data_IF_534849803750
#
_entry.id   IF_534849803750
#
_cell.length_a   1.000
_cell.length_b   1.000
_cell.length_c   1.000
_cell.angle_alpha   90.00
_cell.angle_beta   90.00
_cell.angle_gamma   90.00
#
_symmetry.space_group_name_H-M   'P 1'
#
loop_
_entity.id
_entity.type
_entity.pdbx_description
1 polymer ?
#
# COMPACT_ATOMS: atom_id res chain seq x y z
N UNK A 1 -18.70 62.21 19.72
CA UNK A 1 -18.47 61.76 18.92
C UNK A 1 -17.75 60.33 19.49
N UNK A 2 -18.70 59.48 20.02
CA UNK A 2 -18.53 58.42 20.65
C UNK A 2 -19.16 57.00 20.37
N UNK A 3 -20.29 56.65 20.09
CA UNK A 3 -20.94 55.24 19.63
C UNK A 3 -20.63 54.88 18.82
N UNK A 4 -21.30 55.46 17.95
CA UNK A 4 -21.02 54.79 16.30
C UNK A 4 -19.66 54.61 15.87
N UNK A 5 -18.56 54.95 16.21
CA UNK A 5 -17.44 54.30 15.91
C UNK A 5 -17.01 53.14 17.47
N UNK A 6 -17.35 53.42 18.17
CA UNK A 6 -17.21 52.00 18.96
C UNK A 6 -18.50 50.96 17.79
N UNK A 7 -19.23 50.78 17.74
CA UNK A 7 -19.87 49.77 16.94
C UNK A 7 -19.38 49.28 16.08
N UNK A 8 -19.05 50.48 15.22
CA UNK A 8 -18.30 49.63 13.40
C UNK A 8 -17.20 48.78 13.92
N UNK A 9 -15.77 49.79 14.63
CA UNK A 9 -15.22 48.73 15.35
C UNK A 9 -15.25 47.21 15.87
N UNK A 10 -16.13 47.11 16.84
CA UNK A 10 -16.85 45.83 17.32
C UNK A 10 -16.82 44.81 16.28
N UNK A 11 -18.00 45.46 15.24
CA UNK A 11 -18.55 44.26 14.45
C UNK A 11 -16.94 44.20 13.27
N UNK A 12 -16.53 45.07 12.62
CA UNK A 12 -15.01 44.97 12.06
C UNK A 12 -13.90 43.69 12.92
N UNK A 13 -13.93 43.67 14.14
CA UNK A 13 -13.61 42.74 14.78
C UNK A 13 -13.81 41.73 14.90
N UNK A 14 -15.29 41.81 15.08
CA UNK A 14 -15.81 40.33 14.95
C UNK A 14 -15.64 39.47 13.93
N UNK A 15 -15.86 40.37 11.98
CA UNK A 15 -15.88 39.61 11.35
C UNK A 15 -14.42 38.79 10.85
N UNK A 16 -13.81 39.93 11.60
CA UNK A 16 -11.95 39.25 11.69
C UNK A 16 -11.92 38.52 12.22
N UNK A 17 -12.23 37.79 13.21
CA UNK A 17 -12.49 37.06 14.35
C UNK A 17 -13.29 35.42 13.60
N UNK A 18 -14.13 36.19 12.67
CA UNK A 18 -14.78 34.97 12.10
C UNK A 18 -14.01 34.42 10.99
N UNK A 19 -13.52 35.21 10.27
CA UNK A 19 -12.62 35.10 8.99
C UNK A 19 -11.27 34.04 9.67
N UNK A 20 -10.89 34.13 11.08
CA UNK A 20 -9.59 33.37 11.08
C UNK A 20 -10.10 32.31 11.76
N UNK A 21 -11.59 32.27 12.10
CA UNK A 21 -11.75 30.76 12.64
C UNK A 21 -12.06 30.06 11.67
N UNK A 22 -12.80 30.46 10.15
CA UNK A 22 -13.28 29.99 9.28
C UNK A 22 -11.65 28.92 8.57
N UNK A 23 -10.46 29.91 8.47
CA UNK A 23 -9.66 29.44 8.21
C UNK A 23 -8.67 28.15 8.74
N UNK A 24 -9.32 27.82 10.19
CA UNK A 24 -8.64 26.96 10.96
C UNK A 24 -10.12 25.35 10.81
N UNK A 25 -11.04 25.64 9.96
CA UNK A 25 -11.78 24.51 10.07
C UNK A 25 -11.74 24.37 8.47
N UNK A 26 -10.84 24.46 8.11
CA UNK A 26 -10.41 23.47 6.72
C UNK A 26 -9.40 22.32 7.12
N UNK A 27 -10.45 21.49 7.30
CA UNK A 27 -9.10 19.74 7.34
C UNK A 27 -8.09 19.81 6.79
N UNK A 28 -6.76 20.44 7.16
CA UNK A 28 -5.61 20.13 7.06
C UNK A 28 -5.89 18.30 6.19
N UNK A 29 -6.08 19.05 4.64
CA UNK A 29 -6.02 18.18 3.74
C UNK A 29 -4.56 17.65 3.89
N UNK A 30 -4.73 16.26 3.55
CA UNK A 30 -3.52 15.61 3.15
C UNK A 30 -2.53 15.86 2.53
N UNK A 31 -1.60 16.30 2.42
CA UNK A 31 -0.41 16.47 1.46
C UNK A 31 -0.61 15.70 -0.27
N UNK A 32 -0.89 16.84 -0.64
CA UNK A 32 -0.87 16.47 -2.64
C UNK A 32 -0.13 14.82 -2.00
N UNK A 33 -0.41 14.02 -2.47
CA UNK A 33 0.38 12.58 -3.06
C UNK A 33 0.62 12.72 -4.61
N UNK A 34 1.86 13.21 -4.65
CA UNK A 34 2.49 12.93 -5.59
C UNK A 34 2.56 11.00 -5.80
N UNK A 35 1.47 10.66 -6.40
CA UNK A 35 1.25 9.15 -6.26
C UNK A 35 2.88 8.68 -7.43
N UNK A 36 3.60 8.04 -6.81
CA UNK A 36 4.35 7.45 -7.39
C UNK A 36 3.66 6.31 -7.88
N UNK A 37 3.66 6.32 -9.50
CA UNK A 37 2.63 5.12 -9.72
C UNK A 37 3.23 3.97 -9.74
N UNK A 38 4.23 3.55 -9.17
CA UNK A 38 4.93 2.63 -9.07
C UNK A 38 4.36 1.49 -8.13
N UNK A 39 3.94 0.42 -8.95
CA UNK A 39 3.49 -0.44 -8.02
C UNK A 39 4.64 -1.30 -7.32
N UNK A 40 3.99 -1.25 -5.68
CA UNK A 40 5.38 -1.67 -4.97
C UNK A 40 4.61 -3.25 -4.49
N UNK A 41 5.41 -4.47 -4.58
CA UNK A 41 4.54 -5.75 -4.36
C UNK A 41 4.80 -5.94 -2.87
N UNK A 42 3.43 -6.21 -2.19
CA UNK A 42 3.61 -6.34 -0.54
C UNK A 42 4.39 -7.48 -0.22
N UNK A 43 4.82 -8.85 -1.03
CA UNK A 43 5.44 -9.70 -1.10
C UNK A 43 7.39 -9.20 -0.58
N UNK A 44 7.74 -8.19 -1.26
CA UNK A 44 8.83 -7.16 -1.40
C UNK A 44 9.10 -6.49 0.09
N UNK A 45 7.87 -6.09 0.34
CA UNK A 45 7.71 -5.04 1.59
C UNK A 45 7.32 -5.64 3.01
N UNK A 46 7.24 -6.86 3.06
CA UNK A 46 6.30 -7.18 3.84
C UNK A 46 6.89 -7.63 5.68
N UNK A 47 6.08 -6.51 6.07
CA UNK A 47 6.90 -6.06 7.42
C UNK A 47 6.81 -7.21 8.15
N UNK A 48 7.13 -8.19 8.18
CA UNK A 48 7.28 -9.56 9.79
C UNK A 48 7.42 -8.86 10.71
N UNK A 49 6.45 -8.94 11.68
CA UNK A 49 6.17 -8.14 12.39
C UNK A 49 5.91 -9.41 13.81
N UNK A 50 6.61 -10.46 13.71
CA UNK A 50 6.78 -11.66 14.30
C UNK A 50 6.44 -11.53 15.60
N UNK A 51 5.32 -11.21 16.78
CA UNK A 51 5.39 -10.97 17.79
C UNK A 51 5.02 -9.81 18.18
N UNK A 52 4.43 -8.33 17.72
CA UNK A 52 3.92 -7.48 17.33
C UNK A 52 2.52 -7.95 17.19
N UNK A 53 1.51 -6.90 18.14
CA UNK A 53 0.08 -7.60 17.88
C UNK A 53 -0.79 -6.90 16.65
N UNK A 54 -0.39 -6.18 15.74
CA UNK A 54 -0.62 -5.65 14.25
C UNK A 54 -0.10 -5.90 13.14
N UNK A 55 0.89 -7.15 12.56
CA UNK A 55 1.32 -7.28 11.35
C UNK A 55 -0.04 -7.47 10.36
N UNK A 56 -1.04 -7.53 10.22
CA UNK A 56 -2.02 -7.29 9.28
C UNK A 56 -2.26 -5.98 9.18
N UNK A 57 -2.15 -4.93 10.25
CA UNK A 57 -2.44 -3.75 9.76
C UNK A 57 -1.59 -2.63 9.25
N UNK A 58 -0.39 -3.15 9.60
CA UNK A 58 1.07 -2.68 8.80
C UNK A 58 1.29 -3.07 7.65
N UNK A 59 0.57 -3.98 7.16
CA UNK A 59 1.08 -4.93 5.45
C UNK A 59 -0.48 -4.25 4.80
N UNK A 60 -1.84 -3.81 5.22
CA UNK A 60 -2.91 -3.34 4.94
C UNK A 60 -2.66 -2.40 3.91
N UNK A 61 -3.23 -2.38 2.91
CA UNK A 61 -3.83 -1.39 1.84
C UNK A 61 -5.25 -0.88 2.80
N UNK A 62 -5.27 0.72 2.85
CA UNK A 62 -5.70 0.86 3.73
C UNK A 62 -7.01 2.07 2.45
N UNK A 63 -8.25 2.32 2.41
CA UNK A 63 -9.38 3.41 2.30
C UNK A 63 -10.30 3.68 2.91
N UNK A 64 -11.04 4.59 2.34
CA UNK A 64 -11.76 5.01 3.22
C UNK A 64 -13.04 5.18 2.46
N UNK A 65 -14.36 4.44 2.86
CA UNK A 65 -15.33 3.69 2.63
C UNK A 65 -16.59 4.16 3.20
N UNK A 66 -18.03 4.21 2.41
CA UNK A 66 -19.07 4.23 2.94
C UNK A 66 -19.59 2.68 3.05
N UNK A 67 -20.41 2.49 4.43
CA UNK A 67 -20.83 1.76 4.71
C UNK A 67 -21.59 1.70 6.23
N UNK A 68 -22.69 0.50 6.12
CA UNK A 68 -24.26 0.36 7.51
C UNK A 68 -23.03 0.14 8.47
N UNK A 69 -22.75 0.72 9.50
CA UNK A 69 -22.47 0.65 10.40
C UNK A 69 -23.70 -0.16 11.55
N UNK A 70 -23.67 -1.45 12.33
CA UNK A 70 -24.75 -1.72 12.84
C UNK A 70 -24.59 -1.33 14.63
N UNK A 71 -23.24 -0.78 14.79
CA UNK A 71 -23.31 -0.03 16.41
C UNK A 71 -24.30 1.34 16.26
N UNK A 72 -23.86 1.84 14.99
CA UNK A 72 -24.68 3.39 14.81
C UNK A 72 -26.13 3.08 14.30
N UNK A 73 -26.56 2.26 13.61
CA UNK A 73 -27.57 2.11 12.89
C UNK A 73 -27.94 3.01 12.02
N UNK A 74 -26.73 3.31 10.92
CA UNK A 74 -26.50 4.12 10.12
C UNK A 74 -25.77 3.96 8.83
N UNK A 75 -25.66 4.72 8.12
CA UNK A 75 -24.60 4.67 6.99
C UNK A 75 -23.63 5.64 8.00
N UNK A 76 -21.97 5.15 7.57
CA UNK A 76 -21.11 5.72 8.36
C UNK A 76 -19.94 5.65 7.53
N UNK A 77 -18.94 6.49 7.07
CA UNK A 77 -17.64 6.52 6.65
C UNK A 77 -16.96 5.04 7.55
N UNK A 78 -16.27 4.58 6.70
CA UNK A 78 -15.22 3.43 7.33
C UNK A 78 -14.11 3.29 6.92
N UNK A 79 -13.18 2.87 7.91
CA UNK A 79 -11.57 2.75 7.48
C UNK A 79 -11.36 1.23 7.39
N UNK A 80 -11.18 1.15 6.23
CA UNK A 80 -10.78 -0.68 5.34
C UNK A 80 -9.55 -0.99 5.62
N UNK A 81 -9.16 -1.57 6.02
CA UNK A 81 -7.74 -2.31 5.97
C UNK A 81 -7.90 -3.88 5.09
N UNK A 82 -6.68 -4.01 4.10
CA UNK A 82 -6.95 -5.35 3.30
C UNK A 82 -5.70 -5.85 3.00
N UNK A 83 -5.39 -6.92 3.61
CA UNK A 83 -4.27 -7.63 3.03
C UNK A 83 -4.49 -8.97 2.23
N UNK A 84 -3.33 -8.81 1.32
CA UNK A 84 -3.86 -10.19 0.50
C UNK A 84 -3.01 -11.74 1.84
N UNK A 85 -4.07 -12.69 1.26
CA UNK A 85 -3.72 -13.87 1.86
C UNK A 85 -2.74 -14.19 1.25
N UNK A 86 -1.41 -14.56 1.60
CA UNK A 86 -0.77 -15.46 1.60
C UNK A 86 -0.29 -17.04 2.70
N UNK A 87 -0.19 -18.41 1.70
CA UNK A 87 -0.18 -19.54 1.83
C UNK A 87 1.05 -20.28 1.53
N UNK A 88 1.76 -21.23 2.03
CA UNK A 88 2.71 -22.24 1.36
C UNK A 88 2.47 -22.61 0.40
N UNK A 89 1.07 -23.35 0.39
CA UNK A 89 0.44 -24.10 -0.89
C UNK A 89 0.06 -23.03 -1.96
N UNK A 90 -0.06 -21.60 -1.73
CA UNK A 90 -1.13 -20.89 -2.28
C UNK A 90 -2.59 -21.34 -2.61
N UNK A 91 -3.04 -21.58 -2.10
CA UNK A 91 -4.17 -22.27 -1.80
C UNK A 91 -4.99 -21.47 -0.69
N UNK A 92 -6.19 -20.59 -0.59
CA UNK A 92 -6.63 -20.57 0.21
C UNK A 92 -6.93 -21.16 1.30
N UNK A 93 -7.18 -20.24 2.85
CA UNK A 93 -7.51 -21.05 3.87
C UNK A 93 -9.19 -21.38 3.54
N UNK A 94 -9.68 -20.91 3.34
CA UNK A 94 -11.27 -20.99 2.81
C UNK A 94 -11.01 -22.64 2.36
N UNK A 95 -10.38 -23.42 1.61
CA UNK A 95 -10.54 -24.35 1.33
C UNK A 95 -10.24 -25.66 2.34
N UNK A 96 -9.32 -24.81 3.45
CA UNK A 96 -9.55 -25.70 5.12
C UNK A 96 -11.05 -25.68 5.82
N UNK A 97 -12.00 -25.00 5.80
CA UNK A 97 -13.13 -23.67 6.25
C UNK A 97 -12.81 -22.69 7.08
N UNK A 98 -11.64 -22.13 7.09
CA UNK A 98 -11.13 -21.01 7.52
C UNK A 98 -11.38 -19.65 7.28
N UNK A 99 -12.48 -19.00 8.20
CA UNK A 99 -12.68 -17.73 7.52
C UNK A 99 -12.15 -16.45 7.74
N UNK A 100 -11.52 -16.74 9.04
CA UNK A 100 -10.95 -15.58 9.79
C UNK A 100 -9.42 -15.56 10.02
N UNK A 101 -8.92 -14.75 10.06
CA UNK A 101 -7.31 -14.36 10.57
C UNK A 101 -6.73 -14.90 11.33
N UNK A 102 -7.20 -15.66 12.58
CA UNK A 102 -7.21 -16.16 13.93
C UNK A 102 -7.24 -17.41 13.94
N UNK A 103 -7.46 -18.29 12.52
CA UNK A 103 -7.58 -19.23 12.06
C UNK A 103 -9.09 -19.84 12.89
N UNK A 104 -9.90 -18.80 12.61
CA UNK A 104 -11.58 -19.35 13.31
C UNK A 104 -12.59 -19.46 12.12
N UNK A 105 -12.95 -21.23 11.98
CA UNK A 105 -13.97 -21.30 10.72
C UNK A 105 -15.03 -20.78 10.60
N UNK A 106 -15.71 -20.64 9.39
CA UNK A 106 -16.61 -20.18 8.77
C UNK A 106 -17.97 -19.99 9.65
N UNK A 107 -18.34 -21.24 10.42
CA UNK A 107 -19.36 -21.06 11.47
C UNK A 107 -19.08 -20.30 12.57
N UNK A 108 -17.84 -19.74 12.85
CA UNK A 108 -17.59 -19.09 14.41
C UNK A 108 -16.97 -20.15 15.21
N UNK A 109 -16.71 -21.12 15.39
CA UNK A 109 -16.50 -22.13 15.95
C UNK A 109 -14.99 -22.89 15.44
N UNK A 110 -14.34 -23.33 16.85
CA UNK A 110 -13.39 -24.37 16.59
C UNK A 110 -12.02 -23.45 15.87
N UNK A 111 -11.34 -23.70 15.47
CA UNK A 111 -9.96 -23.49 14.78
C UNK A 111 -9.34 -24.41 13.60
N UNK A 112 -8.80 -23.67 12.37
CA UNK A 112 -8.63 -24.94 11.26
C UNK A 112 -7.05 -23.95 11.20
N UNK A 113 -6.10 -24.77 10.22
CA UNK A 113 -4.89 -24.34 9.70
C UNK A 113 -4.92 -23.59 8.86
N UNK A 114 -4.19 -22.51 8.89
CA UNK A 114 -4.44 -21.16 7.56
C UNK A 114 -3.68 -21.39 6.75
N UNK A 115 -2.60 -22.43 7.00
CA UNK A 115 -1.34 -22.53 5.72
C UNK A 115 -0.22 -21.70 5.71
N UNK A 116 -0.04 -20.37 6.97
CA UNK A 116 0.28 -19.31 7.04
C UNK A 116 2.12 -19.41 6.68
N UNK A 117 2.33 -18.89 5.59
CA UNK A 117 3.83 -18.37 5.71
C UNK A 117 4.29 -17.26 5.46
N UNK A 118 5.62 -16.86 4.60
CA UNK A 118 5.89 -15.60 5.03
C UNK A 118 6.34 -15.11 3.62
N UNK A 119 5.04 -14.14 2.69
CA UNK A 119 5.39 -13.57 1.67
C UNK A 119 6.96 -12.72 1.42
N UNK A 120 7.29 -13.40 -0.34
CA UNK A 120 8.38 -13.22 -0.30
C UNK A 120 9.24 -14.09 -0.08
N UNK A 121 9.11 -15.05 0.79
CA UNK A 121 9.88 -16.16 1.38
C UNK A 121 9.29 -17.49 1.16
N UNK A 122 8.28 -18.02 1.85
CA UNK A 122 7.69 -19.81 1.36
C UNK A 122 6.25 -19.10 1.38
N UNK A 123 5.72 -18.48 1.09
CA UNK A 123 4.32 -18.28 1.06
C UNK A 123 3.63 -17.49 -0.69
N UNK A 124 2.93 -17.78 -1.42
CA UNK A 124 2.26 -17.17 -2.08
C UNK A 124 1.16 -16.70 -2.21
N UNK A 125 0.67 -15.88 -3.10
CA UNK A 125 -0.46 -14.76 -2.96
C UNK A 125 -1.50 -16.12 -3.50
N UNK A 126 -2.85 -16.27 -2.97
CA UNK A 126 -3.99 -17.41 -2.99
C UNK A 126 -5.05 -16.33 -4.14
N UNK A 127 -4.88 -15.43 -4.30
CA UNK A 127 -5.74 -14.69 -4.54
C UNK A 127 -7.21 -14.07 -4.00
N UNK A 128 -7.05 -13.98 -2.71
CA UNK A 128 -7.78 -14.27 -1.57
C UNK A 128 -7.10 -12.66 -0.59
N UNK A 129 -8.07 -11.77 0.21
CA UNK A 129 -7.33 -11.14 0.89
C UNK A 129 -7.88 -10.94 2.29
N UNK A 130 -7.57 -11.12 3.12
CA UNK A 130 -7.85 -10.72 4.65
C UNK A 130 -8.92 -8.66 4.72
N UNK A 131 -10.12 -8.97 5.03
CA UNK A 131 -10.42 -7.66 5.21
C UNK A 131 -10.85 -7.29 6.91
N UNK A 132 -10.60 -6.14 7.18
CA UNK A 132 -10.60 -5.32 8.69
C UNK A 132 -11.69 -3.91 8.27
N UNK A 133 -12.55 -3.66 8.76
CA UNK A 133 -13.04 -2.42 8.84
C UNK A 133 -13.37 -1.80 10.17
N UNK A 134 -13.17 -0.51 10.14
CA UNK A 134 -13.06 0.24 11.84
C UNK A 134 -14.03 1.65 11.67
N UNK A 135 -15.27 1.75 12.19
CA UNK A 135 -16.26 2.74 11.91
C UNK A 135 -15.76 3.86 11.94
N UNK A 136 -15.43 4.76 11.20
CA UNK A 136 -14.79 6.52 11.71
C UNK A 136 -15.94 7.63 12.32
N UNK A 137 -17.21 6.80 12.81
CA UNK A 137 -18.11 7.37 13.92
C UNK A 137 -18.30 7.51 15.85
N UNK A 138 -18.26 5.65 15.13
CA UNK A 138 -18.13 5.09 16.83
C UNK A 138 -16.81 3.94 17.49
N UNK A 139 -15.87 3.86 16.29
CA UNK A 139 -14.49 3.29 16.55
C UNK A 139 -15.02 1.53 16.33
N UNK A 140 -16.27 1.07 16.10
CA UNK A 140 -16.08 -0.62 16.47
C UNK A 140 -16.37 -0.98 14.75
N UNK A 141 -15.46 -1.70 15.42
CA UNK A 141 -14.51 -2.85 14.41
C UNK A 141 -15.11 -3.68 13.41
N UNK A 142 -15.41 -4.03 12.39
CA UNK A 142 -16.14 -4.87 11.43
C UNK A 142 -17.65 -4.91 11.61
N UNK A 143 -17.94 -3.50 12.18
CA UNK A 143 -19.95 -3.29 12.37
C UNK A 143 -20.30 -3.70 10.90
N UNK A 144 -19.69 -3.55 9.85
CA UNK A 144 -20.25 -4.07 8.40
C UNK A 144 -20.58 -4.86 8.38
N UNK A 145 -20.08 -5.88 8.89
CA UNK A 145 -20.07 -7.44 9.20
C UNK A 145 -21.29 -8.14 9.65
N UNK A 146 -21.96 -7.02 10.18
CA UNK A 146 -23.40 -7.32 11.07
C UNK A 146 -22.95 -7.69 12.65
N UNK A 147 -23.83 -7.35 13.83
CA UNK A 147 -23.39 -8.23 15.07
C UNK A 147 -23.62 -9.76 15.32
N UNK A 148 -23.84 -10.44 14.52
CA UNK A 148 -23.61 -11.89 14.72
C UNK A 148 -22.48 -12.40 13.80
N UNK A 149 -21.96 -11.77 12.99
CA UNK A 149 -20.72 -12.07 12.24
C UNK A 149 -19.60 -12.38 13.85
N UNK A 150 -18.71 -13.51 13.86
CA UNK A 150 -17.45 -13.87 14.45
C UNK A 150 -16.85 -12.17 14.95
N UNK A 151 -16.48 -11.98 14.08
CA UNK A 151 -14.92 -10.81 13.98
C UNK A 151 -15.91 -9.21 14.57
N UNK A 152 -17.29 -9.44 14.62
CA UNK A 152 -17.96 -7.85 15.01
C UNK A 152 -17.06 -7.50 16.56
N UNK A 153 -16.63 -6.00 16.40
CA UNK A 153 -16.08 -5.84 17.55
C UNK A 153 -14.93 -6.27 17.91
N UNK A 154 -14.18 -7.11 17.00
CA UNK A 154 -13.08 -8.02 17.24
C UNK A 154 -12.00 -7.22 16.31
N UNK A 155 -10.79 -7.43 16.73
CA UNK A 155 -9.54 -7.10 15.69
C UNK A 155 -8.99 -8.70 15.13
N UNK A 156 -10.01 -8.70 14.41
CA UNK A 156 -10.15 -9.96 13.58
C UNK A 156 -10.57 -9.83 12.06
N UNK A 157 -9.74 -10.40 10.79
CA UNK A 157 -9.98 -10.24 9.53
C UNK A 157 -10.66 -10.89 9.23
N UNK A 158 -12.03 -10.81 8.46
CA UNK A 158 -12.54 -11.48 7.56
C UNK A 158 -11.66 -11.85 6.16
N UNK A 159 -12.09 -13.13 5.46
CA UNK A 159 -11.38 -13.37 4.25
C UNK A 159 -12.22 -13.77 3.02
N UNK A 160 -11.66 -12.70 1.88
CA UNK A 160 -12.89 -12.62 1.02
C UNK A 160 -12.20 -12.81 -0.06
N UNK A 161 -12.43 -13.35 -1.42
CA UNK A 161 -12.35 -13.36 -2.64
C UNK A 161 -11.61 -12.12 -3.36
N UNK A 162 -10.41 -11.51 -4.24
CA UNK A 162 -10.60 -11.12 -5.16
C UNK A 162 -11.09 -10.93 -6.15
N UNK A 163 -11.96 -9.53 -6.71
CA UNK A 163 -12.62 -10.19 -8.03
C UNK A 163 -11.52 -9.98 -9.01
N UNK A 164 -12.04 -10.91 -10.38
CA UNK A 164 -10.90 -10.92 -11.33
C UNK A 164 -10.84 -9.56 -12.16
N UNK A 165 -11.93 -8.54 -12.38
CA UNK A 165 -12.01 -7.35 -12.42
C UNK A 165 -10.47 -6.57 -12.09
N UNK A 166 -10.12 -7.04 -10.99
CA UNK A 166 -9.30 -5.77 -10.56
C UNK A 166 -7.75 -6.21 -10.59
N UNK A 167 -7.73 -7.58 -11.29
CA UNK A 167 -6.55 -7.86 -11.72
C UNK A 167 -5.57 -6.58 -12.98
N UNK A 168 -4.14 -6.60 -12.45
CA UNK A 168 -4.13 -5.50 -13.39
C UNK A 168 -2.46 -6.08 -13.88
N UNK A 169 -2.10 -6.52 -15.18
CA UNK A 169 -0.33 -6.78 -15.59
C UNK A 169 0.74 -5.65 -14.93
N UNK A 170 1.49 -6.47 -14.24
CA UNK A 170 2.42 -5.36 -14.31
C UNK A 170 3.90 -5.55 -14.53
N UNK A 171 5.35 -5.12 -14.98
CA UNK A 171 6.31 -5.43 -15.06
C UNK A 171 6.92 -4.81 -14.22
N UNK A 172 7.82 -4.79 -12.74
CA UNK A 172 8.38 -4.37 -12.27
C UNK A 172 9.98 -4.73 -12.52
N UNK A 173 10.70 -4.87 -13.44
CA UNK A 173 12.58 -5.24 -14.10
C UNK A 173 13.04 -4.03 -13.00
N UNK A 174 13.70 -4.92 -12.49
CA UNK A 174 15.16 -3.73 -11.71
C UNK A 174 16.53 -4.35 -12.67
N UNK A 175 17.00 -3.39 -12.30
CA UNK A 175 18.94 -3.97 -12.76
C UNK A 175 19.61 -3.86 -11.55
N UNK A 176 20.60 -4.37 -11.25
CA UNK A 176 21.38 -4.48 -10.38
C UNK A 176 22.80 -4.59 -10.44
N UNK A 177 24.12 -3.42 -10.64
CA UNK A 177 25.28 -4.00 -11.03
C UNK A 177 26.08 -5.81 -10.46
N UNK A 178 26.76 -5.97 -11.81
CA UNK A 178 26.76 -7.53 -11.51
C UNK A 178 29.03 -7.57 -11.17
N UNK A 179 28.94 -7.34 -12.38
CA UNK A 179 30.65 -7.24 -12.62
C UNK A 179 30.92 -5.93 -13.81
N UNK A 180 32.40 -5.64 -14.13
CA UNK A 180 32.42 -4.43 -14.92
C UNK A 180 31.81 -4.70 -16.51
N UNK A 181 31.57 -6.20 -16.93
CA UNK A 181 31.27 -6.16 -18.14
C UNK A 181 29.28 -6.81 -17.83
N UNK A 182 28.92 -7.23 -16.99
CA UNK A 182 27.35 -7.41 -16.72
C UNK A 182 26.80 -7.03 -15.47
N UNK A 183 25.09 -6.80 -15.81
CA UNK A 183 24.39 -6.74 -14.54
C UNK A 183 23.50 -7.95 -14.56
N UNK A 184 23.05 -7.51 -13.50
CA UNK A 184 21.75 -8.62 -13.02
C UNK A 184 20.13 -8.23 -13.26
N UNK A 185 19.76 -8.90 -14.28
CA UNK A 185 18.14 -8.43 -14.42
C UNK A 185 17.24 -9.00 -14.06
N UNK A 186 16.36 -8.46 -12.84
CA UNK A 186 15.29 -9.77 -12.19
C UNK A 186 14.10 -8.84 -12.80
N UNK A 187 13.52 -9.82 -13.15
CA UNK A 187 12.17 -9.36 -14.02
C UNK A 187 11.44 -10.12 -13.21
N UNK A 188 10.35 -9.07 -12.76
CA UNK A 188 9.10 -9.33 -11.96
C UNK A 188 7.71 -9.06 -12.73
N UNK A 189 7.04 -9.59 -13.04
CA UNK A 189 6.52 -9.59 -14.12
C UNK A 189 5.19 -10.58 -13.68
N UNK A 190 4.09 -10.13 -13.82
CA UNK A 190 2.70 -11.25 -13.45
C UNK A 190 1.50 -10.12 -13.01
N UNK A 191 0.25 -10.77 -12.72
CA UNK A 191 -0.85 -9.84 -12.07
C UNK A 191 -0.73 -9.55 -10.46
N UNK A 192 -1.32 -8.61 -10.38
CA UNK A 192 -1.78 -7.97 -9.44
C UNK A 192 -2.78 -7.43 -8.75
N UNK A 193 -3.85 -7.97 -7.64
CA UNK A 193 -5.26 -7.32 -7.57
C UNK A 193 -4.53 -5.93 -6.95
N UNK A 194 -5.21 -4.85 -7.97
CA UNK A 194 -5.72 -3.32 -7.10
C UNK A 194 -5.83 -2.91 -6.05
N UNK A 195 -6.93 -3.98 -5.52
CA UNK A 195 -7.93 -3.55 -4.46
C UNK A 195 -6.91 -4.12 -3.07
N UNK A 196 -6.55 -5.38 -3.11
CA UNK A 196 -5.25 -5.76 -1.85
C UNK A 196 -3.68 -5.70 -1.96
N UNK A 197 -3.59 -5.43 -3.23
CA UNK A 197 -1.99 -5.40 -3.81
C UNK A 197 -1.24 -6.73 -3.87
N UNK A 198 -2.21 -7.88 -3.41
CA UNK A 198 -1.44 -9.13 -3.71
C UNK A 198 -1.21 -9.69 -4.99
N UNK A 199 -0.24 -10.52 -5.29
CA UNK A 199 1.00 -11.03 -6.39
C UNK A 199 0.95 -11.83 -7.23
N UNK A 200 0.50 -12.21 -8.31
CA UNK A 200 1.05 -13.87 -8.89
C UNK A 200 2.26 -13.64 -9.49
N UNK A 201 2.98 -12.87 -9.18
CA UNK A 201 4.48 -12.30 -10.05
C UNK A 201 5.28 -13.58 -9.65
N UNK A 202 6.24 -14.42 -10.72
CA UNK A 202 7.24 -14.55 -10.73
C UNK A 202 8.26 -13.86 -10.88
N UNK A 203 9.25 -13.83 -10.17
CA UNK A 203 10.48 -13.43 -10.26
C UNK A 203 11.90 -13.89 -11.36
N UNK A 204 12.22 -13.46 -12.45
CA UNK A 204 13.25 -14.89 -13.22
C UNK A 204 14.42 -13.42 -12.95
N UNK A 205 15.31 -14.56 -12.46
CA UNK A 205 16.44 -13.63 -12.60
C UNK A 205 17.73 -14.09 -13.95
N UNK A 206 18.38 -12.71 -14.66
CA UNK A 206 19.30 -13.45 -15.62
C UNK A 206 20.34 -12.69 -15.59
N UNK A 207 21.47 -12.84 -16.21
CA UNK A 207 22.59 -11.81 -16.08
C UNK A 207 22.77 -11.25 -17.62
N UNK A 208 23.40 -9.63 -18.01
CA UNK A 208 22.80 -9.46 -19.11
C UNK A 208 24.28 -8.19 -19.47
N UNK A 209 24.77 -8.41 -20.43
CA UNK A 209 25.72 -7.61 -21.16
C UNK A 209 24.86 -5.68 -20.45
N UNK A 210 26.26 -4.94 -19.80
CA UNK A 210 25.62 -3.82 -19.67
C UNK A 210 25.45 -2.99 -20.80
N UNK A 211 24.35 -2.46 -21.09
CA UNK A 211 23.76 -1.46 -22.21
C UNK A 211 24.67 0.00 -21.79
N UNK A 212 25.28 0.30 -22.38
CA UNK A 212 26.35 1.73 -22.15
C UNK A 212 25.91 2.23 -23.35
N UNK A 213 25.79 4.11 -22.56
CA UNK A 213 25.14 4.69 -23.53
C UNK A 213 26.43 6.03 -23.16
N UNK A 214 26.78 6.97 -24.47
CA UNK A 214 27.87 7.78 -24.02
C UNK A 214 27.37 8.72 -24.03
N UNK A 215 27.74 10.05 -23.11
CA UNK A 215 27.34 11.17 -22.70
C UNK A 215 28.73 12.36 -23.13
N UNK A 216 28.48 12.94 -23.83
CA UNK A 216 29.48 13.88 -24.39
C UNK A 216 29.54 14.98 -23.79
N UNK A 217 30.38 16.06 -23.07
CA UNK A 217 30.48 17.26 -22.50
C UNK A 217 31.51 18.20 -23.00
N UNK A 218 30.73 19.17 -23.83
CA UNK A 218 31.85 20.36 -24.53
C UNK A 218 32.51 20.99 -22.94
N UNK A 219 33.51 20.96 -22.31
CA UNK A 219 33.93 21.58 -21.94
C UNK A 219 35.30 22.77 -22.24
N UNK A 220 34.62 23.56 -23.19
CA UNK A 220 35.17 24.52 -24.15
C UNK A 220 36.35 25.33 -23.02
N UNK A 221 36.60 25.73 -21.72
CA UNK A 221 37.28 26.22 -21.26
C UNK A 221 38.31 26.09 -20.92
N UNK A 222 38.20 24.46 -20.72
CA UNK A 222 39.24 23.54 -20.96
C UNK A 222 40.14 22.82 -22.16
N UNK A 223 38.99 23.66 -23.16
CA UNK A 223 39.78 23.05 -24.88
C UNK A 223 39.83 21.09 -25.11
N UNK A 224 38.38 21.25 -24.28
CA UNK A 224 38.53 18.96 -24.00
C UNK A 224 36.80 19.44 -24.49
N UNK A 225 36.50 17.60 -25.13
CA UNK A 225 35.41 16.96 -24.50
C UNK A 225 35.57 16.01 -23.40
N UNK A 226 34.35 16.10 -22.43
CA UNK A 226 35.09 14.87 -21.84
C UNK A 226 33.74 13.93 -22.01
N UNK A 227 34.04 12.31 -21.81
CA UNK A 227 33.12 11.79 -22.47
C UNK A 227 32.89 10.89 -21.23
N UNK A 228 31.70 10.40 -20.64
CA UNK A 228 31.20 9.92 -19.74
C UNK A 228 30.20 8.29 -20.48
N UNK A 229 30.76 7.47 -20.35
CA UNK A 229 29.96 5.49 -20.28
C UNK A 229 28.97 5.30 -18.99
N UNK A 230 27.84 5.28 -18.99
CA UNK A 230 27.12 4.73 -17.64
C UNK A 230 26.20 3.58 -18.76
N UNK A 231 26.39 2.85 -17.79
CA UNK A 231 25.09 1.60 -18.30
C UNK A 231 23.65 2.75 -17.90
N UNK A 232 22.77 2.69 -18.93
CA UNK A 232 21.68 2.69 -18.85
C UNK A 232 20.52 1.94 -18.16
N UNK A 233 20.44 0.72 -17.63
CA UNK A 233 19.52 0.39 -16.99
C UNK A 233 20.46 0.05 -15.59
N UNK A 234 21.53 -0.16 -15.40
CA UNK A 234 21.82 -0.31 -13.78
C UNK A 234 22.43 1.18 -13.01
N UNK A 235 23.06 1.72 -14.13
CA UNK A 235 23.94 3.03 -13.64
C UNK A 235 25.42 2.58 -13.76
N UNK A 236 25.83 1.77 -13.93
CA UNK A 236 27.44 1.49 -13.58
C UNK A 236 28.40 2.75 -14.43
N UNK A 237 28.88 2.71 -14.15
CA UNK A 237 30.06 3.36 -14.74
C UNK A 237 31.03 2.88 -15.46
N UNK A 238 31.31 3.11 -16.65
CA UNK A 238 32.32 2.33 -17.41
C UNK A 238 33.69 3.59 -17.79
N UNK A 239 34.61 2.92 -17.49
CA UNK A 239 36.08 3.83 -17.36
C UNK A 239 35.79 5.72 -17.98
N UNK A 240 36.44 6.49 -17.74
CA UNK A 240 36.84 7.49 -18.40
C UNK A 240 37.61 8.10 -19.54
N UNK A 241 37.09 8.25 -20.48
CA UNK A 241 38.12 8.62 -21.36
C UNK A 241 38.12 10.12 -21.57
N UNK A 242 39.05 10.68 -21.85
CA UNK A 242 39.74 12.05 -21.81
C UNK A 242 40.66 12.70 -23.22
#
# INVERSE_FOLDING_TARGET
MNIKHKNKIKSVISALLVCVMSIGIVPAMPASAAQISEYIDPADHWLSSNGRNNELDMNATTTYETGYCAECEKETTVLCYRVPEYTRSGETALNRGVKFSDGTLIDGAGKGNLDDGTPGVDAKFTGYHWTKSVCQTCGTINSVDGRASYNYNKNVYGLNACDHNFFLDFDNTTYEPYSGTQHTSTLKSGQYCQYCKGTYAEAKSKREAHNFTETVDAQLGNNRFYIAEKCEDCGYPQGQKV
#
